data_IF_820612304581
#
_entry.id   IF_820612304581
#
_cell.length_a   1.000
_cell.length_b   1.000
_cell.length_c   1.000
_cell.angle_alpha   90.00
_cell.angle_beta   90.00
_cell.angle_gamma   90.00
#
_symmetry.space_group_name_H-M   'P 1'
#
loop_
_entity.id
_entity.type
_entity.pdbx_description
1 polymer ?
#
# COMPACT_ATOMS: atom_id res chain seq x y z
N UNK A 1 -19.92 -32.46 -22.58
CA UNK A 1 -20.20 -31.89 -20.87
C UNK A 1 -18.90 -30.83 -21.09
N UNK A 2 -19.00 -29.46 -21.57
CA UNK A 2 -18.63 -28.63 -21.27
C UNK A 2 -17.81 -27.86 -20.15
N UNK A 3 -16.51 -27.85 -19.81
CA UNK A 3 -15.85 -27.67 -18.93
C UNK A 3 -15.83 -26.34 -18.41
N UNK A 4 -16.10 -25.46 -17.29
CA UNK A 4 -16.05 -24.49 -17.12
C UNK A 4 -15.22 -23.36 -17.72
N UNK A 5 -15.78 -23.02 -18.40
CA UNK A 5 -14.36 -21.80 -19.40
C UNK A 5 -13.65 -21.14 -18.92
N UNK A 6 -12.09 -21.55 -19.00
CA UNK A 6 -11.58 -21.17 -17.73
C UNK A 6 -11.13 -19.66 -18.30
N UNK A 7 -11.62 -18.68 -17.33
CA UNK A 7 -11.34 -17.02 -17.44
C UNK A 7 -9.49 -17.10 -18.66
N UNK A 8 -9.93 -16.05 -19.65
CA UNK A 8 -8.35 -15.98 -20.46
C UNK A 8 -7.82 -15.10 -19.48
N UNK A 9 -6.36 -15.89 -19.39
CA UNK A 9 -5.58 -15.55 -18.05
C UNK A 9 -4.61 -15.06 -19.02
N UNK A 10 -4.75 -14.25 -20.44
CA UNK A 10 -3.56 -13.48 -21.41
C UNK A 10 -4.59 -12.09 -21.14
N UNK A 11 -4.48 -11.90 -20.13
CA UNK A 11 -4.85 -10.17 -20.07
C UNK A 11 -3.50 -9.22 -21.03
N UNK A 12 -3.88 -8.58 -21.83
CA UNK A 12 -2.79 -7.13 -21.76
C UNK A 12 -2.37 -6.65 -20.40
N UNK A 13 -0.95 -6.62 -20.88
CA UNK A 13 -0.22 -5.99 -19.12
C UNK A 13 -0.49 -4.26 -18.56
N UNK A 14 -0.75 -3.52 -19.80
CA UNK A 14 -1.77 -2.28 -19.63
C UNK A 14 -2.88 -2.33 -18.93
N UNK A 15 -3.82 -3.44 -19.36
CA UNK A 15 -4.98 -3.66 -18.34
C UNK A 15 -4.61 -3.83 -17.03
N UNK A 16 -3.80 -4.49 -16.69
CA UNK A 16 -3.60 -4.77 -15.41
C UNK A 16 -2.92 -3.51 -14.39
N UNK A 17 -2.20 -2.42 -15.00
CA UNK A 17 -1.78 -1.34 -14.77
C UNK A 17 -2.66 0.21 -14.49
N UNK A 18 -3.65 -0.14 -15.78
CA UNK A 18 -4.65 0.60 -15.72
C UNK A 18 -5.34 0.54 -14.58
N UNK A 19 -5.76 -0.61 -14.25
CA UNK A 19 -6.71 -1.52 -13.11
C UNK A 19 -6.00 -1.22 -11.66
N UNK A 20 -4.82 -1.38 -11.61
CA UNK A 20 -4.20 -0.88 -10.47
C UNK A 20 -3.89 0.70 -10.26
N UNK A 21 -3.46 1.56 -11.06
CA UNK A 21 -3.44 2.56 -10.74
C UNK A 21 -5.34 3.23 -10.26
N UNK A 22 -5.87 2.89 -11.27
CA UNK A 22 -6.96 3.53 -10.61
C UNK A 22 -7.88 3.03 -9.06
N UNK A 23 -7.46 2.01 -8.52
CA UNK A 23 -7.45 1.41 -7.54
C UNK A 23 -6.69 2.34 -6.59
N UNK A 24 -5.41 2.45 -7.04
CA UNK A 24 -4.27 3.35 -6.36
C UNK A 24 -5.04 4.69 -6.20
N UNK A 25 -5.29 5.52 -6.74
CA UNK A 25 -6.02 7.18 -7.19
C UNK A 25 -6.86 6.94 -6.09
N UNK A 26 -7.93 5.76 -6.46
CA UNK A 26 -9.19 5.62 -5.72
C UNK A 26 -8.76 5.81 -3.96
N UNK A 27 -7.72 4.49 -3.37
CA UNK A 27 -6.87 4.79 -2.21
C UNK A 27 -6.38 6.03 -2.16
N UNK A 28 -6.23 6.68 -3.01
CA UNK A 28 -5.64 8.14 -2.56
C UNK A 28 -6.63 9.32 -1.89
N UNK A 29 -7.53 8.98 -2.79
CA UNK A 29 -8.29 9.68 -2.61
C UNK A 29 -9.51 9.35 -1.13
N UNK A 30 -9.40 8.70 -1.09
CA UNK A 30 -10.49 7.93 0.49
C UNK A 30 -9.48 8.10 1.66
N UNK A 31 -10.53 8.75 3.05
CA UNK A 31 -10.39 9.02 3.86
C UNK A 31 -11.32 7.66 4.97
N UNK A 32 -12.46 6.88 3.92
CA UNK A 32 -12.97 5.45 4.63
C UNK A 32 -12.10 4.26 4.77
N UNK A 33 -11.44 4.05 5.58
CA UNK A 33 -10.49 2.61 6.77
C UNK A 33 -11.42 1.36 6.04
N UNK A 34 -12.87 1.26 5.37
CA UNK A 34 -13.47 -0.07 4.87
C UNK A 34 -13.44 -0.01 3.67
N UNK A 35 -13.19 1.41 2.63
CA UNK A 35 -13.00 1.20 1.44
C UNK A 35 -11.23 0.72 1.20
N UNK A 36 -10.65 1.25 2.37
CA UNK A 36 -9.33 1.21 1.58
C UNK A 36 -8.78 -0.67 2.13
N UNK A 37 -9.70 -1.40 2.83
CA UNK A 37 -9.81 -2.48 3.67
C UNK A 37 -10.20 -3.03 1.76
N UNK A 38 -11.38 -2.72 1.45
CA UNK A 38 -11.88 -3.40 0.55
C UNK A 38 -10.97 -3.24 -0.92
N UNK A 39 -10.22 -2.24 -1.07
CA UNK A 39 -9.10 -2.06 -2.22
C UNK A 39 -8.28 -3.15 -1.78
N UNK A 40 -7.50 -3.30 -0.63
CA UNK A 40 -6.32 -4.10 -0.58
C UNK A 40 -7.38 -5.56 -0.74
N UNK A 41 -8.20 -5.45 -0.09
CA UNK A 41 -8.88 -7.20 -0.81
C UNK A 41 -9.14 -7.60 -1.84
N UNK A 42 -9.76 -6.50 -2.44
CA UNK A 42 -9.60 -7.15 -3.93
C UNK A 42 -8.34 -7.44 -4.74
N UNK A 43 -7.57 -6.39 -4.63
CA UNK A 43 -6.25 -6.42 -5.05
C UNK A 43 -5.12 -7.45 -4.91
N UNK A 44 -5.84 -8.13 -3.68
CA UNK A 44 -5.56 -9.45 -2.69
C UNK A 44 -6.14 -11.01 -3.32
N UNK A 45 -7.33 -10.67 -3.09
CA UNK A 45 -7.90 -11.46 -4.25
C UNK A 45 -7.66 -11.53 -5.71
N UNK A 46 -7.68 -10.47 -6.61
CA UNK A 46 -7.52 -10.70 -7.50
C UNK A 46 -6.16 -11.29 -8.13
N UNK A 47 -5.17 -10.98 -7.21
CA UNK A 47 -3.99 -12.07 -7.64
C UNK A 47 -4.05 -13.22 -7.15
N UNK A 48 -4.83 -13.64 -5.99
CA UNK A 48 -4.47 -15.01 -5.68
C UNK A 48 -5.90 -15.55 -6.64
N UNK A 49 -6.00 -15.02 -7.91
CA UNK A 49 -7.75 -15.79 -8.32
C UNK A 49 -6.85 -15.82 -9.60
N UNK A 50 -5.69 -15.47 -10.06
CA UNK A 50 -5.23 -15.07 -11.13
C UNK A 50 -3.69 -15.54 -11.18
N UNK A 51 -3.08 -15.88 -10.24
CA UNK A 51 -1.90 -16.50 -9.86
C UNK A 51 -1.50 -17.77 -11.04
N UNK A 52 -0.70 -17.52 -11.96
CA UNK A 52 -0.16 -18.58 -12.65
C UNK A 52 0.85 -18.55 -11.89
N UNK A 53 1.21 -20.03 -12.43
CA UNK A 53 2.80 -20.66 -11.63
C UNK A 53 4.30 -19.99 -11.50
N UNK A 54 4.43 -18.57 -12.41
CA UNK A 54 5.51 -18.19 -12.75
C UNK A 54 5.99 -17.63 -11.40
N UNK A 55 7.53 -17.43 -11.10
CA UNK A 55 8.23 -16.79 -10.18
C UNK A 55 7.80 -15.04 -9.37
N UNK A 56 6.95 -15.02 -10.68
CA UNK A 56 6.35 -13.88 -10.50
C UNK A 56 5.41 -13.56 -9.12
N UNK A 57 4.74 -14.27 -9.34
CA UNK A 57 3.54 -14.97 -8.27
C UNK A 57 4.29 -14.32 -7.02
N UNK A 58 5.28 -15.21 -6.34
CA UNK A 58 6.26 -15.28 -5.29
C UNK A 58 6.07 -13.26 -4.60
N UNK A 59 6.30 -12.79 -5.97
CA UNK A 59 6.83 -11.21 -5.73
C UNK A 59 5.78 -10.41 -4.69
N UNK A 60 4.27 -11.16 -4.67
CA UNK A 60 3.23 -10.18 -4.36
C UNK A 60 3.36 -10.42 -2.38
N UNK A 61 3.87 -11.42 -2.30
CA UNK A 61 4.38 -11.80 -1.14
C UNK A 61 4.73 -10.57 -0.18
N UNK A 62 6.17 -10.31 -0.81
CA UNK A 62 7.03 -9.38 -0.35
C UNK A 62 6.26 -7.85 -0.66
N UNK A 63 5.25 -7.54 -1.08
CA UNK A 63 4.30 -6.06 -1.45
C UNK A 63 3.67 -6.05 -0.31
N UNK A 64 2.96 -7.75 0.24
CA UNK A 64 2.33 -7.62 1.96
C UNK A 64 2.91 -7.30 2.64
N UNK A 65 4.35 -7.77 2.96
CA UNK A 65 5.41 -7.41 3.80
C UNK A 65 5.54 -5.90 3.60
N UNK A 66 5.51 -5.46 2.62
CA UNK A 66 5.93 -3.85 2.46
C UNK A 66 4.96 -3.05 3.34
N UNK A 67 3.68 -3.29 2.53
CA UNK A 67 2.42 -2.81 3.15
C UNK A 67 2.16 -2.93 4.93
N UNK A 68 2.44 -3.94 5.15
CA UNK A 68 2.03 -4.13 6.47
C UNK A 68 3.34 -3.51 7.86
N UNK A 69 4.54 -3.76 6.59
CA UNK A 69 5.94 -2.83 7.71
C UNK A 69 5.31 -1.45 7.71
N UNK A 70 4.81 -0.72 6.00
CA UNK A 70 4.52 0.73 6.12
C UNK A 70 3.64 0.83 7.39
N UNK A 71 2.39 0.40 7.48
CA UNK A 71 1.60 0.41 8.61
C UNK A 71 2.57 0.68 9.93
N UNK A 72 2.81 -0.25 10.41
CA UNK A 72 3.80 -0.25 11.88
C UNK A 72 4.79 0.97 11.89
N UNK A 73 5.42 1.13 10.56
CA UNK A 73 6.17 2.46 10.40
C UNK A 73 5.85 3.50 10.67
N UNK A 74 4.40 4.21 10.00
CA UNK A 74 3.47 4.89 10.34
C UNK A 74 3.04 5.16 11.74
N UNK A 75 3.00 4.22 12.51
CA UNK A 75 2.11 3.83 13.71
C UNK A 75 3.36 4.47 14.68
N UNK A 76 4.23 4.05 14.23
CA UNK A 76 5.56 4.36 15.48
C UNK A 76 6.27 5.26 14.75
N UNK A 77 5.89 6.17 13.54
CA UNK A 77 6.50 7.11 13.78
C UNK A 77 5.41 8.61 14.64
N UNK A 78 4.02 8.29 14.68
CA UNK A 78 2.93 8.74 15.20
C UNK A 78 3.59 9.24 16.72
N UNK A 79 3.95 7.66 16.95
CA UNK A 79 3.94 7.97 18.76
C UNK A 79 5.32 8.43 18.93
N UNK A 80 6.48 8.43 17.91
CA UNK A 80 7.71 9.12 18.21
C UNK A 80 7.60 10.76 17.68
N UNK A 81 6.71 11.42 17.05
CA UNK A 81 6.93 12.67 16.75
C UNK A 81 5.35 13.63 17.18
N UNK A 82 4.37 12.35 17.55
CA UNK A 82 2.87 12.80 17.55
C UNK A 82 2.77 13.64 18.42
N UNK A 83 3.11 13.91 19.42
CA UNK A 83 3.16 14.71 20.95
C UNK A 83 2.67 15.86 20.93
N UNK A 84 1.55 16.26 19.59
CA UNK A 84 1.32 17.91 19.55
C UNK A 84 -0.82 17.65 19.10
N UNK A 85 -1.19 16.32 19.30
CA UNK A 85 -2.48 16.22 18.92
C UNK A 85 -3.16 16.37 19.90
N UNK A 86 -4.31 17.53 20.15
CA UNK A 86 -5.37 17.40 21.15
C UNK A 86 -6.19 16.29 20.71
N UNK A 87 -6.32 15.55 21.90
CA UNK A 87 -7.28 14.36 22.12
C UNK A 87 -7.18 13.88 23.43
N UNK A 88 -7.87 12.09 23.48
CA UNK A 88 -7.77 11.19 25.05
C UNK A 88 -6.11 10.78 24.70
N UNK A 89 -5.28 11.05 25.91
CA UNK A 89 -4.26 10.60 25.87
C UNK A 89 -4.28 9.33 26.65
N UNK A 90 -3.74 8.49 26.00
CA UNK A 90 -3.56 6.85 26.25
C UNK A 90 -2.23 6.14 27.23
N UNK A 91 -1.10 7.62 26.65
CA UNK A 91 -0.21 7.22 27.31
C UNK A 91 0.40 8.14 27.55
N UNK A 92 1.48 8.79 28.47
CA UNK A 92 2.27 9.97 28.69
C UNK A 92 3.28 9.13 29.26
N UNK A 93 4.17 9.68 27.84
CA UNK A 93 5.37 10.00 28.21
C UNK A 93 6.56 10.56 27.71
N UNK A 94 7.40 10.54 28.64
CA UNK A 94 8.31 11.72 28.33
C UNK A 94 8.73 12.68 27.30
N UNK A 95 8.35 13.99 27.36
CA UNK A 95 8.41 14.91 25.96
C UNK A 95 10.38 14.75 26.45
N UNK A 96 10.98 14.47 25.30
CA UNK A 96 12.60 14.78 24.97
C UNK A 96 12.80 16.02 24.41
N UNK A 97 13.17 17.25 24.66
CA UNK A 97 13.34 18.28 23.95
C UNK A 97 14.35 17.80 23.07
N UNK A 98 14.99 17.76 21.64
CA UNK A 98 16.08 18.44 20.84
C UNK A 98 16.37 19.29 20.72
N UNK A 99 17.59 19.23 21.12
CA UNK A 99 18.86 20.62 20.90
C UNK A 99 18.01 21.79 20.06
N UNK A 100 18.48 23.22 20.16
CA UNK A 100 18.00 23.83 19.24
C UNK A 100 18.18 23.80 17.55
N UNK A 101 19.26 23.27 17.13
CA UNK A 101 19.29 22.81 15.87
C UNK A 101 18.74 21.75 14.88
N UNK A 102 17.76 21.26 15.85
CA UNK A 102 16.56 20.50 15.42
C UNK A 102 15.40 21.35 14.93
N UNK A 103 15.09 22.71 14.75
CA UNK A 103 13.93 23.33 14.84
C UNK A 103 12.69 22.74 15.42
N UNK A 104 12.90 22.52 17.02
CA UNK A 104 12.03 22.59 18.12
C UNK A 104 11.05 21.21 18.32
N UNK A 105 11.77 20.72 17.57
CA UNK A 105 11.46 19.10 17.22
C UNK A 105 11.61 18.43 18.37
N UNK A 106 10.77 17.70 19.36
CA UNK A 106 10.37 17.22 20.31
C UNK A 106 9.80 15.59 19.90
N UNK A 107 10.28 14.76 20.58
CA UNK A 107 10.15 12.91 20.56
C UNK A 107 9.57 12.65 21.64
N UNK A 108 8.64 11.82 21.57
CA UNK A 108 7.88 11.44 22.40
C UNK A 108 6.76 12.84 22.88
N UNK A 109 6.18 12.54 24.25
CA UNK A 109 4.93 12.87 24.31
C UNK A 109 3.45 12.24 24.63
N UNK A 110 2.69 12.82 25.13
CA UNK A 110 1.64 11.94 25.60
C UNK A 110 1.22 11.62 23.80
N UNK A 111 0.71 11.00 24.31
CA UNK A 111 0.13 9.66 23.15
C UNK A 111 -1.20 9.48 23.34
N UNK A 112 -1.94 10.26 22.10
CA UNK A 112 -3.30 10.32 21.89
C UNK A 112 -3.73 9.13 20.92
N UNK A 113 -5.12 8.56 21.47
CA UNK A 113 -6.03 8.11 20.49
C UNK A 113 -6.16 8.38 19.01
N UNK A 114 -6.17 9.28 19.02
CA UNK A 114 -6.60 10.02 17.68
C UNK A 114 -5.12 10.86 17.07
N UNK A 115 -4.12 10.61 17.57
CA UNK A 115 -2.39 10.11 16.70
C UNK A 115 -2.40 8.66 16.00
N UNK A 116 -2.71 7.89 17.22
CA UNK A 116 -2.50 6.53 16.75
C UNK A 116 -3.68 6.08 15.58
N UNK A 117 -5.19 6.80 15.46
CA UNK A 117 -5.68 6.45 14.72
C UNK A 117 -5.49 7.23 13.16
N UNK A 118 -4.93 8.94 13.21
CA UNK A 118 -4.21 9.11 12.02
C UNK A 118 -3.18 8.46 11.30
N UNK A 119 -2.57 7.78 12.44
CA UNK A 119 -1.32 6.89 11.96
C UNK A 119 -1.64 5.92 11.09
N UNK A 120 -2.42 5.01 11.79
CA UNK A 120 -3.33 3.64 11.28
C UNK A 120 -3.77 4.39 9.82
N UNK A 121 -4.90 4.95 9.49
CA UNK A 121 -5.51 5.61 7.96
C UNK A 121 -4.28 5.94 6.86
N UNK A 122 -3.30 6.94 7.80
CA UNK A 122 -2.62 7.15 6.76
C UNK A 122 -1.38 5.68 6.43
N UNK A 123 -0.98 5.08 7.35
CA UNK A 123 -0.60 3.73 7.16
C UNK A 123 -1.29 2.91 6.37
N UNK A 124 -2.48 2.64 6.81
CA UNK A 124 -3.52 1.67 5.50
C UNK A 124 -3.52 2.23 3.88
N UNK A 125 -3.74 3.92 4.04
CA UNK A 125 -3.30 4.27 2.46
C UNK A 125 -2.28 3.86 1.62
N UNK A 126 -1.34 3.87 2.61
CA UNK A 126 0.01 3.84 2.00
C UNK A 126 -0.39 2.15 1.65
N UNK A 127 -0.43 1.82 2.59
CA UNK A 127 -0.62 -0.23 2.38
C UNK A 127 -1.10 -0.45 1.36
N UNK A 128 -2.41 0.35 1.05
CA UNK A 128 -3.39 0.11 0.02
C UNK A 128 -2.85 0.20 -1.53
N UNK A 129 -2.01 1.35 -1.41
CA UNK A 129 -1.17 1.87 -2.94
C UNK A 129 -0.16 0.54 -3.48
N UNK A 130 0.75 0.30 -1.96
CA UNK A 130 1.29 -0.86 -2.33
C UNK A 130 1.05 -2.26 -2.63
N UNK A 131 -0.14 -2.20 -2.34
CA UNK A 131 -0.79 -3.20 -2.62
C UNK A 131 -1.07 -3.15 -4.01
N UNK A 132 -1.86 -2.13 -4.87
CA UNK A 132 -2.68 -2.19 -5.86
C UNK A 132 -1.22 -2.45 -6.89
N UNK A 133 -0.29 -1.91 -6.48
CA UNK A 133 1.09 -1.47 -7.26
C UNK A 133 1.58 -3.17 -7.47
N UNK A 134 1.49 -3.50 -6.50
CA UNK A 134 1.88 -5.11 -6.14
C UNK A 134 1.78 -6.13 -6.69
N UNK A 135 0.32 -5.73 -6.82
CA UNK A 135 -0.94 -6.47 -7.99
C UNK A 135 -0.49 -6.41 -9.14
N UNK A 136 -0.41 -5.08 -9.60
CA UNK A 136 0.42 -4.88 -11.25
C UNK A 136 1.67 -5.34 -12.08
N UNK A 137 2.44 -5.10 -10.41
CA UNK A 137 4.12 -6.43 -10.79
C UNK A 137 3.68 -7.68 -10.87
N UNK A 138 2.85 -8.24 -10.23
CA UNK A 138 2.47 -9.60 -9.78
C UNK A 138 1.57 -10.26 -11.06
N UNK A 139 0.78 -9.54 -11.91
CA UNK A 139 -0.07 -9.86 -12.65
C UNK A 139 0.39 -9.82 -14.49
N UNK A 140 0.75 -8.60 -14.03
CA UNK A 140 1.72 -8.03 -15.47
C UNK A 140 3.27 -8.78 -15.72
N UNK A 141 3.15 -9.16 -16.97
CA UNK A 141 4.40 -10.05 -17.58
C UNK A 141 5.53 -9.15 -18.42
N UNK A 142 6.60 -8.61 -17.39
CA UNK A 142 7.61 -7.66 -18.23
C UNK A 142 7.59 -8.11 -19.65
N UNK A 143 7.88 -9.30 -20.41
CA UNK A 143 8.65 -9.47 -21.19
C UNK A 143 7.27 -9.49 -22.25
N UNK A 144 6.18 -9.65 -21.59
CA UNK A 144 5.01 -8.77 -22.70
C UNK A 144 4.80 -7.67 -22.99
N UNK A 145 5.15 -6.73 -21.85
CA UNK A 145 4.95 -5.03 -21.83
C UNK A 145 6.43 -4.67 -22.39
N UNK A 146 7.27 -4.86 -22.40
CA UNK A 146 8.60 -4.84 -23.56
C UNK A 146 8.52 -4.90 -25.21
N UNK A 147 7.88 -6.37 -25.46
CA UNK A 147 7.63 -6.74 -26.78
C UNK A 147 5.83 -6.02 -27.61
N UNK A 148 5.10 -4.84 -26.22
CA UNK A 148 4.35 -4.28 -26.80
C UNK A 148 4.41 -2.58 -27.06
N UNK A 149 5.75 -2.01 -26.78
CA UNK A 149 6.23 -1.35 -27.19
C UNK A 149 7.07 -1.13 -28.44
N UNK A 150 6.92 0.17 -29.05
CA UNK A 150 7.13 0.12 -30.54
C UNK A 150 8.80 0.49 -30.67
N UNK A 151 9.05 -0.42 -31.93
CA UNK A 151 10.83 -0.31 -31.99
C UNK A 151 11.17 0.42 -32.29
N UNK A 152 10.73 1.70 -32.33
CA UNK A 152 10.88 2.89 -32.41
C UNK A 152 11.55 3.91 -31.22
N UNK A 153 11.74 2.90 -29.97
CA UNK A 153 11.81 3.42 -28.68
C UNK A 153 13.25 3.08 -28.26
N UNK A 154 13.59 1.94 -28.80
CA UNK A 154 14.54 1.59 -29.06
C UNK A 154 15.98 1.52 -29.85
N UNK A 155 16.00 2.91 -30.25
CA UNK A 155 17.19 3.84 -31.43
C UNK A 155 16.93 4.84 -30.42
#
# INVERSE_FOLDING_TARGET
>A
MTGPAALPRDLHPLAWWSWAIGLATAASLTTNPLLLLLYMGSATVVVMARRSGHPFGRSFRLYVYLAAFTVVLRVVFRIVFGGQEVGHVLLDLPEIPLPDWAAGIRLLGPVTSEALLAGLYDGLRLAAIILCVGAANSLANPKRLLASVPPALYE
#
